data_IF_005053528812
#
_entry.id   IF_005053528812
#
_cell.length_a   1.000
_cell.length_b   1.000
_cell.length_c   1.000
_cell.angle_alpha   90.00
_cell.angle_beta   90.00
_cell.angle_gamma   90.00
#
_symmetry.space_group_name_H-M   'P 1'
#
loop_
_entity.id
_entity.type
_entity.pdbx_description
1 polymer ?
#
# COMPACT_ATOMS: atom_id res chain seq x y z
N UNK A 1 -57.21 -16.96 8.69
CA UNK A 1 -56.79 -15.99 7.43
C UNK A 1 -56.36 -14.77 8.42
N UNK A 2 -56.83 -14.08 9.58
CA UNK A 2 -56.00 -12.94 10.43
C UNK A 2 -54.64 -14.05 10.88
N UNK A 3 -54.81 -15.27 11.97
CA UNK A 3 -53.74 -15.82 12.04
C UNK A 3 -52.68 -16.02 11.57
N UNK A 4 -52.59 -16.39 10.49
CA UNK A 4 -51.66 -16.75 8.67
C UNK A 4 -50.68 -15.53 8.64
N UNK A 5 -51.81 -14.47 8.45
CA UNK A 5 -51.07 -13.05 8.11
C UNK A 5 -50.28 -12.61 9.42
N UNK A 6 -50.79 -12.78 10.39
CA UNK A 6 -49.55 -12.44 11.86
C UNK A 6 -48.42 -13.17 11.70
N UNK A 7 -48.96 -14.72 11.59
CA UNK A 7 -47.85 -15.54 11.11
C UNK A 7 -46.61 -15.36 10.39
N UNK A 8 -46.73 -14.77 9.71
CA UNK A 8 -46.06 -13.93 8.22
C UNK A 8 -45.45 -12.81 8.45
N UNK A 9 -46.44 -11.75 9.05
CA UNK A 9 -45.90 -10.85 9.75
C UNK A 9 -43.91 -11.12 10.48
N UNK A 10 -44.56 -12.03 11.90
CA UNK A 10 -43.93 -12.08 12.35
C UNK A 10 -42.38 -12.97 11.96
N UNK A 11 -42.17 -13.76 10.69
CA UNK A 11 -41.66 -14.26 10.18
C UNK A 11 -41.02 -13.10 9.45
N UNK A 12 -41.23 -12.26 8.68
CA UNK A 12 -40.67 -11.02 8.13
C UNK A 12 -39.69 -10.34 9.16
N UNK A 13 -40.39 -9.77 10.54
CA UNK A 13 -39.42 -9.10 10.99
C UNK A 13 -38.25 -10.07 11.92
N UNK A 14 -38.52 -11.08 11.94
CA UNK A 14 -37.65 -12.17 12.09
C UNK A 14 -36.37 -12.58 11.18
N UNK A 15 -37.10 -12.27 10.22
CA UNK A 15 -35.45 -12.07 9.01
C UNK A 15 -35.15 -11.11 8.94
N UNK A 16 -35.83 -10.23 9.10
CA UNK A 16 -35.26 -8.48 9.11
C UNK A 16 -34.35 -8.30 9.89
N UNK A 17 -34.08 -8.61 11.51
CA UNK A 17 -33.62 -8.58 12.27
C UNK A 17 -32.54 -9.48 12.04
N UNK A 18 -32.40 -10.80 11.96
CA UNK A 18 -31.16 -11.22 11.66
C UNK A 18 -30.80 -10.78 10.24
N UNK A 19 -31.35 -10.37 9.56
CA UNK A 19 -30.37 -9.78 8.30
C UNK A 19 -29.68 -8.50 9.19
N UNK A 20 -30.02 -7.72 10.06
CA UNK A 20 -29.26 -6.64 10.66
C UNK A 20 -28.56 -6.89 11.28
N UNK A 21 -28.58 -7.92 12.26
CA UNK A 21 -27.44 -7.90 13.18
C UNK A 21 -26.10 -9.01 12.46
N UNK A 22 -26.84 -9.88 11.59
CA UNK A 22 -25.25 -9.92 10.60
C UNK A 22 -24.89 -9.20 9.96
N UNK A 23 -25.29 -7.75 9.62
CA UNK A 23 -24.87 -6.71 9.04
C UNK A 23 -23.66 -6.25 9.82
N UNK A 24 -24.28 -5.76 11.41
CA UNK A 24 -23.47 -4.80 12.42
C UNK A 24 -22.79 -5.77 12.63
N UNK A 25 -22.88 -6.80 12.89
CA UNK A 25 -21.78 -7.56 13.26
C UNK A 25 -20.86 -7.65 12.16
N UNK A 26 -20.56 -8.16 10.82
CA UNK A 26 -20.01 -8.00 9.78
C UNK A 26 -19.69 -6.25 9.94
N UNK A 27 -19.75 -5.39 10.50
CA UNK A 27 -19.55 -4.46 10.49
C UNK A 27 -18.26 -3.75 11.35
N UNK A 28 -18.56 -4.08 12.74
CA UNK A 28 -17.50 -4.42 13.96
C UNK A 28 -16.36 -5.40 13.72
N UNK A 29 -16.76 -6.45 12.79
CA UNK A 29 -15.53 -7.28 12.88
C UNK A 29 -14.72 -6.80 12.08
N UNK A 30 -15.26 -5.41 10.80
CA UNK A 30 -14.31 -5.13 9.57
C UNK A 30 -13.52 -4.02 10.71
N UNK A 31 -14.23 -3.29 11.65
CA UNK A 31 -13.38 -1.72 12.32
C UNK A 31 -12.73 -2.26 13.35
N UNK A 32 -12.54 -3.85 13.79
CA UNK A 32 -12.16 -4.38 14.71
C UNK A 32 -11.14 -4.68 14.16
N UNK A 33 -10.76 -5.39 13.06
CA UNK A 33 -9.71 -5.44 12.04
C UNK A 33 -8.39 -4.36 11.69
N UNK A 34 -9.33 -3.13 11.31
CA UNK A 34 -9.14 -2.16 11.08
C UNK A 34 -7.61 -1.62 11.72
N UNK A 35 -8.51 -1.45 12.88
CA UNK A 35 -7.83 -0.95 14.40
C UNK A 35 -6.52 -2.00 15.13
N UNK A 36 -7.09 -3.24 14.63
CA UNK A 36 -5.46 -4.06 15.02
C UNK A 36 -4.84 -3.67 13.96
N UNK A 37 -4.79 -3.57 12.73
CA UNK A 37 -4.07 -3.40 11.96
C UNK A 37 -3.26 -1.89 11.43
N UNK A 38 -2.44 -1.66 12.66
CA UNK A 38 -2.02 -0.63 12.92
C UNK A 38 -0.74 -0.10 12.76
N UNK A 39 -0.43 1.16 11.38
CA UNK A 39 0.31 1.87 10.61
C UNK A 39 1.96 1.49 12.19
N UNK A 40 2.52 0.55 11.45
CA UNK A 40 4.09 0.52 11.78
C UNK A 40 4.74 0.13 11.29
N UNK A 41 5.36 -1.36 10.84
CA UNK A 41 6.46 -1.97 10.42
C UNK A 41 6.01 -1.47 8.89
N UNK A 42 6.85 -1.03 8.31
CA UNK A 42 7.62 -1.39 6.85
C UNK A 42 7.46 -2.19 6.47
N UNK A 43 6.68 -2.65 5.02
CA UNK A 43 5.92 -3.82 4.19
C UNK A 43 7.11 -3.90 2.71
N UNK A 44 7.61 -4.90 2.69
CA UNK A 44 8.40 -5.18 1.31
C UNK A 44 7.88 -4.60 0.20
N UNK A 45 8.06 -3.89 -0.83
CA UNK A 45 7.27 -3.86 -2.63
C UNK A 45 8.31 -3.60 -3.48
N UNK A 46 7.53 -4.38 -4.16
CA UNK A 46 8.75 -4.51 -5.61
C UNK A 46 8.81 -2.57 -6.06
N UNK A 47 9.77 -2.20 -6.80
CA UNK A 47 9.82 -0.99 -6.88
C UNK A 47 10.67 -0.81 -7.99
N UNK A 48 9.53 -0.68 -9.76
CA UNK A 48 10.42 -0.13 -10.79
C UNK A 48 11.78 0.78 -11.09
N UNK A 49 12.76 0.46 -11.51
CA UNK A 49 13.86 1.21 -11.25
C UNK A 49 13.46 2.76 -12.21
N UNK A 50 12.66 2.89 -12.77
CA UNK A 50 11.83 4.21 -13.97
C UNK A 50 11.47 4.98 -12.49
N UNK A 51 10.91 4.66 -11.17
CA UNK A 51 10.17 4.98 -9.81
C UNK A 51 11.53 5.81 -9.57
N UNK A 52 12.78 5.23 -9.36
CA UNK A 52 14.04 5.66 -8.99
C UNK A 52 14.86 6.58 -9.41
N UNK A 53 14.27 6.90 -10.95
CA UNK A 53 15.38 7.85 -11.57
C UNK A 53 14.54 9.12 -11.64
N UNK A 54 15.09 10.22 -11.44
CA UNK A 54 14.34 11.88 -11.54
C UNK A 54 14.21 11.73 -12.98
N UNK A 55 14.58 11.41 -13.66
CA UNK A 55 14.37 11.49 -15.28
C UNK A 55 13.67 10.23 -16.38
N UNK A 56 14.02 9.68 -15.35
CA UNK A 56 13.34 7.97 -16.18
C UNK A 56 14.99 7.73 -17.26
N UNK A 57 14.75 6.27 -17.45
CA UNK A 57 15.59 5.88 -18.01
C UNK A 57 15.93 6.38 -19.58
N UNK A 58 16.67 6.44 -20.28
CA UNK A 58 16.93 6.77 -21.80
C UNK A 58 16.13 5.92 -22.04
N UNK A 59 15.53 6.27 -23.41
CA UNK A 59 14.52 5.24 -24.11
C UNK A 59 15.68 3.72 -24.81
N UNK A 60 16.79 4.27 -24.94
CA UNK A 60 18.13 2.94 -25.39
C UNK A 60 18.58 2.40 -24.20
N UNK A 61 17.79 2.69 -23.04
CA UNK A 61 18.70 1.73 -21.90
C UNK A 61 17.82 0.88 -21.61
N UNK A 62 18.10 0.17 -20.64
CA UNK A 62 17.40 -0.94 -20.27
C UNK A 62 18.33 -2.13 -18.65
N UNK A 63 17.89 -1.56 -17.89
CA UNK A 63 18.05 -1.97 -16.57
C UNK A 63 18.04 -3.02 -16.21
N UNK A 64 19.19 -4.25 -15.64
CA UNK A 64 18.61 -4.80 -15.32
C UNK A 64 19.19 -5.29 -13.90
N UNK A 65 18.43 -5.73 -12.84
CA UNK A 65 17.32 -5.95 -13.28
C UNK A 65 16.27 -4.86 -13.48
N UNK A 66 15.17 -5.03 -13.54
CA UNK A 66 13.89 -3.84 -13.96
C UNK A 66 13.22 -3.59 -12.79
N UNK A 67 13.37 -3.94 -11.54
CA UNK A 67 12.94 -3.71 -10.42
C UNK A 67 13.69 -4.15 -9.30
N UNK A 68 13.53 -3.63 -8.24
CA UNK A 68 14.02 -3.95 -6.75
C UNK A 68 12.94 -4.23 -5.86
N UNK A 69 13.71 -3.98 -4.40
CA UNK A 69 12.33 -4.80 -3.18
C UNK A 69 12.87 -3.33 -2.71
N UNK A 70 12.14 -2.57 -1.56
CA UNK A 70 12.42 -1.31 -0.73
C UNK A 70 11.49 -2.36 0.02
N UNK A 71 11.66 -1.49 1.43
CA UNK A 71 10.78 -1.61 2.51
C UNK A 71 10.22 0.11 2.20
N UNK A 72 8.18 0.21 2.63
CA UNK A 72 7.79 1.20 2.25
C UNK A 72 6.83 0.82 3.15
N UNK A 73 6.09 1.97 3.58
CA UNK A 73 4.93 2.81 4.58
C UNK A 73 3.49 2.49 4.05
N UNK A 74 3.42 2.81 2.36
CA UNK A 74 2.17 2.53 1.93
C UNK A 74 1.58 1.02 1.68
N UNK A 75 0.33 0.76 2.80
CA UNK A 75 -0.31 -0.22 3.24
C UNK A 75 0.24 -0.95 4.38
N UNK A 76 1.56 -0.36 4.95
CA UNK A 76 1.97 -0.95 6.02
C UNK A 76 0.85 -0.77 7.42
N UNK A 77 -0.34 -0.27 7.00
CA UNK A 77 -1.44 -0.06 8.21
C UNK A 77 -1.95 0.66 8.05
N UNK A 78 -3.13 0.92 8.85
CA UNK A 78 -4.36 1.82 9.05
C UNK A 78 -4.05 3.04 10.16
N UNK A 79 -4.55 4.30 9.88
CA UNK A 79 -4.65 5.06 10.80
C UNK A 79 -6.39 5.50 11.29
N UNK A 80 -6.20 5.93 12.59
CA UNK A 80 -7.98 5.88 13.33
C UNK A 80 -8.14 7.45 12.90
N UNK A 81 -7.29 8.22 12.42
CA UNK A 81 -7.59 10.16 11.87
C UNK A 81 -7.76 9.86 10.70
N UNK A 82 -8.58 9.86 9.85
CA UNK A 82 -8.89 9.80 8.88
C UNK A 82 -8.24 11.74 7.72
N UNK A 83 -7.80 12.47 8.77
CA UNK A 83 -6.56 13.14 8.22
C UNK A 83 -5.48 13.02 8.11
N UNK A 84 -4.63 11.75 9.31
CA UNK A 84 -3.71 11.26 8.90
C UNK A 84 -3.41 10.02 7.93
N UNK A 85 -2.73 9.55 7.15
CA UNK A 85 -1.48 8.69 6.04
C UNK A 85 -0.65 7.76 7.36
N UNK A 86 -0.65 6.98 6.67
CA UNK A 86 0.45 5.61 7.18
C UNK A 86 1.86 6.27 6.40
N UNK A 87 2.94 6.92 7.20
CA UNK A 87 3.50 7.62 6.15
C UNK A 87 5.09 6.99 7.18
N UNK A 88 6.53 7.10 6.37
CA UNK A 88 7.75 6.83 6.81
C UNK A 88 7.66 8.10 7.90
N UNK A 89 8.49 7.78 9.39
CA UNK A 89 8.77 8.64 10.06
C UNK A 89 10.41 8.64 10.71
N UNK A 90 10.72 7.70 9.85
CA UNK A 90 12.23 6.87 9.49
C UNK A 90 12.55 6.54 8.50
N UNK A 91 13.91 6.66 7.52
CA UNK A 91 14.28 6.39 6.28
C UNK A 91 15.74 6.65 6.44
N UNK A 92 16.13 5.14 5.27
CA UNK A 92 17.42 5.38 5.46
C UNK A 92 18.01 5.62 3.82
N UNK A 93 18.83 5.71 3.75
CA UNK A 93 19.54 5.78 2.34
C UNK A 93 20.28 4.59 2.02
N UNK A 94 19.86 3.85 0.67
CA UNK A 94 20.45 2.85 0.24
C UNK A 94 21.06 2.98 -1.37
N UNK A 95 21.98 2.10 -1.53
CA UNK A 95 22.83 2.01 -2.42
C UNK A 95 22.24 1.07 -3.47
N UNK A 96 21.81 1.18 -4.42
CA UNK A 96 21.47 -0.30 -5.18
C UNK A 96 22.32 -0.16 -6.47
N UNK A 97 22.95 -1.81 -7.01
CA UNK A 97 24.01 -1.60 -8.65
C UNK A 97 22.93 -2.29 -9.57
N UNK A 98 22.48 -1.87 -10.25
CA UNK A 98 22.57 -2.19 -11.76
C UNK A 98 23.23 -2.46 -12.91
N UNK A 99 22.85 -3.06 -13.85
CA UNK A 99 23.71 -3.17 -15.07
C UNK A 99 22.97 -2.80 -16.16
N UNK A 100 23.20 -1.61 -16.59
CA UNK A 100 22.59 -1.40 -17.82
C UNK A 100 23.24 -1.36 -19.16
N UNK A 101 22.20 -1.67 -20.13
CA UNK A 101 22.16 -2.81 -21.45
C UNK A 101 21.77 -1.31 -23.23
N UNK A 102 22.07 -1.24 -23.53
CA UNK A 102 21.99 -0.51 -24.51
C UNK A 102 21.40 -1.25 -25.59
N UNK A 103 19.93 -0.66 -26.03
CA UNK A 103 19.28 -1.93 -26.75
C UNK A 103 19.83 -1.43 -28.58
N UNK A 104 19.99 -0.06 -28.76
CA UNK A 104 20.42 0.59 -30.42
C UNK A 104 22.08 0.12 -30.45
N UNK A 105 22.68 0.67 -29.46
CA UNK A 105 24.10 0.42 -29.84
C UNK A 105 24.78 -0.94 -28.63
N UNK A 106 24.07 -2.21 -29.33
CA UNK A 106 24.69 -3.00 -28.87
C UNK A 106 26.32 -3.54 -29.48
N UNK A 107 26.69 -2.90 -29.35
CA UNK A 107 28.37 -2.29 -29.22
C UNK A 107 28.66 -2.15 -28.13
N UNK A 108 27.79 -1.03 -27.23
CA UNK A 108 28.47 -0.43 -26.17
C UNK A 108 28.77 -0.93 -24.94
N UNK A 109 29.73 -1.08 -24.49
CA UNK A 109 30.03 -1.72 -23.18
C UNK A 109 29.10 -1.57 -22.12
N UNK A 110 28.34 -2.91 -21.43
CA UNK A 110 27.30 -2.69 -20.41
C UNK A 110 28.10 -2.24 -18.99
N UNK A 111 27.74 -1.38 -18.22
CA UNK A 111 28.74 -0.73 -17.21
C UNK A 111 27.59 -1.31 -16.25
N UNK A 112 27.91 -1.04 -15.24
CA UNK A 112 26.94 -1.23 -13.66
C UNK A 112 26.92 0.49 -13.45
N UNK A 113 25.83 1.02 -12.87
CA UNK A 113 25.24 1.93 -12.57
C UNK A 113 24.53 2.03 -10.63
N UNK A 114 25.06 2.78 -10.16
CA UNK A 114 24.41 2.79 -8.78
C UNK A 114 23.47 4.09 -8.59
N UNK A 115 22.17 3.37 -7.98
CA UNK A 115 21.20 4.09 -8.24
C UNK A 115 20.51 4.59 -6.92
N UNK A 116 20.84 5.19 -5.83
CA UNK A 116 20.51 5.71 -4.62
C UNK A 116 18.77 5.88 -4.75
N UNK A 117 18.55 4.94 -3.56
CA UNK A 117 17.03 5.09 -2.74
C UNK A 117 16.84 5.24 -1.27
N UNK A 118 15.92 5.62 -1.13
CA UNK A 118 15.23 5.85 0.22
C UNK A 118 14.37 4.66 0.64
N UNK A 119 15.05 3.66 1.63
CA UNK A 119 14.23 2.76 2.37
C UNK A 119 13.83 3.35 3.84
N UNK A 120 12.54 3.02 3.97
CA UNK A 120 11.45 3.31 5.31
C UNK A 120 11.97 2.40 6.28
N UNK A 121 12.45 2.90 7.40
CA UNK A 121 12.68 2.12 8.34
C UNK A 121 11.62 1.85 9.61
N UNK A 122 10.94 2.94 9.47
CA UNK A 122 9.74 2.73 10.59
C UNK A 122 8.25 3.86 9.99
N UNK A 123 7.29 3.27 10.34
CA UNK A 123 6.46 4.01 9.89
C UNK A 123 5.21 4.41 10.54
N UNK A 124 4.40 5.71 10.59
CA UNK A 124 3.91 6.12 11.76
C UNK A 124 2.73 6.73 11.06
N UNK A 125 1.69 7.20 11.84
CA UNK A 125 0.53 8.16 11.30
C UNK A 125 0.68 9.64 11.23
N UNK A 126 0.89 10.34 10.06
CA UNK A 126 1.55 11.54 10.03
C UNK A 126 0.26 12.66 9.30
N UNK A 127 -0.29 13.59 9.84
CA UNK A 127 -1.11 14.47 9.15
C UNK A 127 -0.88 14.94 7.80
N UNK A 128 -1.73 14.59 6.96
CA UNK A 128 -1.75 14.93 5.76
C UNK A 128 -1.06 16.73 5.09
N UNK A 129 -1.39 17.44 5.85
CA UNK A 129 -0.86 19.02 6.30
C UNK A 129 0.99 18.68 6.32
N UNK A 130 1.62 18.07 6.65
CA UNK A 130 2.74 17.76 7.19
C UNK A 130 3.53 17.76 5.93
N UNK A 131 3.15 16.68 5.10
CA UNK A 131 3.39 16.12 3.47
C UNK A 131 3.94 17.26 2.87
N UNK A 132 4.92 18.26 2.80
CA UNK A 132 5.39 18.73 1.12
C UNK A 132 5.61 17.31 0.24
N UNK A 133 5.16 17.26 -0.36
CA UNK A 133 5.20 16.80 -1.77
C UNK A 133 6.20 17.79 -2.46
N UNK A 134 7.20 17.45 -2.44
CA UNK A 134 8.63 18.06 -3.06
C UNK A 134 8.59 17.19 -4.77
#
# INVERSE_FOLDING_TARGET
MRRYILLLIFIHLALATIGRHHRDSGFLNHVQLVHEFQCSMPQPRAVPVAELLTIGPSPDEIFYPASTVLTRCEGAGCCSDPKQICAPIETRNISLVFMVKHMIDRQRDRHHEVIHALEHTKCGCVDKRIIKFD
#
